data_IF_637852797895
#
_entry.id   IF_637852797895
#
_cell.length_a   1.000
_cell.length_b   1.000
_cell.length_c   1.000
_cell.angle_alpha   90.00
_cell.angle_beta   90.00
_cell.angle_gamma   90.00
#
_symmetry.space_group_name_H-M   'P 1'
#
loop_
_entity.id
_entity.type
_entity.pdbx_description
1 polymer ?
#
# COMPACT_ATOMS: atom_id res chain seq x y z
N UNK A 1 18.33 28.37 28.94
CA UNK A 1 16.98 28.47 29.02
C UNK A 1 16.47 27.30 27.89
N UNK A 2 16.73 26.14 28.26
CA UNK A 2 16.55 24.86 27.60
C UNK A 2 14.99 24.73 27.45
N UNK A 3 14.59 24.80 26.39
CA UNK A 3 13.25 24.61 25.83
C UNK A 3 12.93 22.92 25.57
N UNK A 4 12.54 22.35 26.98
CA UNK A 4 12.43 20.65 26.66
C UNK A 4 10.83 20.60 25.94
N UNK A 5 10.61 19.88 24.46
CA UNK A 5 9.52 19.55 24.45
C UNK A 5 8.50 19.06 25.10
N UNK A 6 7.13 19.00 25.67
CA UNK A 6 6.75 18.24 25.96
C UNK A 6 6.62 17.00 25.93
N UNK A 7 7.03 16.24 26.20
CA UNK A 7 6.29 14.37 25.99
C UNK A 7 5.12 14.26 26.22
N UNK A 8 4.56 13.84 25.28
CA UNK A 8 3.13 13.33 24.82
C UNK A 8 2.82 12.71 26.32
N UNK A 9 1.06 13.24 26.51
CA UNK A 9 0.43 12.69 27.19
C UNK A 9 0.09 11.26 27.37
N UNK A 10 -0.10 10.55 28.31
CA UNK A 10 -0.39 8.67 28.56
C UNK A 10 -2.00 8.45 27.35
N UNK A 11 -2.71 9.80 27.19
CA UNK A 11 -3.99 9.20 26.68
C UNK A 11 -3.81 9.38 25.05
N UNK A 12 -2.64 10.06 24.54
CA UNK A 12 -2.62 9.68 23.17
C UNK A 12 -1.86 8.40 22.80
N UNK A 13 -0.87 7.36 23.86
CA UNK A 13 -0.86 6.71 23.40
C UNK A 13 -1.61 5.03 23.45
N UNK A 14 -2.65 5.94 24.22
CA UNK A 14 -3.48 4.59 25.07
C UNK A 14 -4.67 4.32 23.41
N UNK A 15 -5.49 5.80 22.52
CA UNK A 15 -5.89 5.28 21.86
C UNK A 15 -5.44 4.60 20.73
N UNK A 16 -3.84 5.40 20.06
CA UNK A 16 -3.56 4.48 18.99
C UNK A 16 -3.36 3.07 19.62
N UNK A 17 -2.91 2.41 20.42
CA UNK A 17 -2.88 1.00 21.33
C UNK A 17 -4.51 0.61 20.98
N UNK A 18 -5.31 1.06 21.26
CA UNK A 18 -6.63 0.29 21.18
C UNK A 18 -7.15 -0.27 19.84
N UNK A 19 -6.82 0.83 18.86
CA UNK A 19 -7.05 0.27 17.38
C UNK A 19 -6.05 -0.39 17.13
N UNK A 20 -4.99 -0.56 17.73
CA UNK A 20 -4.09 -1.67 17.14
C UNK A 20 -4.03 -3.45 17.31
N UNK A 21 -5.12 -3.34 18.76
CA UNK A 21 -5.21 -4.11 19.25
C UNK A 21 -6.72 -5.36 18.56
N UNK A 22 -6.98 -4.57 17.70
CA UNK A 22 -8.40 -5.35 17.48
C UNK A 22 -8.28 -5.62 15.73
N UNK A 23 -6.97 -6.06 15.59
CA UNK A 23 -7.36 -6.41 13.90
C UNK A 23 -6.68 -7.50 13.13
N UNK A 24 -5.21 -7.95 13.82
CA UNK A 24 -5.01 -9.19 13.56
C UNK A 24 -5.48 -10.93 13.68
N UNK A 25 -6.01 -11.09 14.76
CA UNK A 25 -6.55 -12.33 15.60
C UNK A 25 -7.35 -12.69 14.61
N UNK A 26 -8.69 -11.72 13.97
CA UNK A 26 -9.68 -12.17 14.02
C UNK A 26 -9.14 -12.80 12.33
N UNK A 27 -8.97 -11.47 11.66
CA UNK A 27 -8.10 -12.18 10.40
C UNK A 27 -7.23 -13.34 9.86
N UNK A 28 -6.25 -13.39 10.69
CA UNK A 28 -5.38 -14.85 11.32
C UNK A 28 -6.17 -15.91 11.14
N UNK A 29 -7.15 -15.85 11.76
CA UNK A 29 -8.27 -16.91 11.82
C UNK A 29 -9.08 -17.66 10.73
N UNK A 30 -9.16 -16.94 9.27
CA UNK A 30 -9.43 -16.53 8.65
C UNK A 30 -8.48 -17.24 7.13
N UNK A 31 -7.36 -17.25 7.50
CA UNK A 31 -6.27 -17.64 6.91
C UNK A 31 -6.32 -19.20 6.50
N UNK A 32 -5.69 -19.37 5.16
CA UNK A 32 -5.43 -21.39 4.94
C UNK A 32 -4.45 -21.53 6.16
N UNK A 33 -4.66 -23.05 6.68
CA UNK A 33 -4.23 -23.33 7.74
C UNK A 33 -2.25 -23.18 8.41
N UNK A 34 -1.59 -23.17 6.97
CA UNK A 34 -0.45 -23.23 6.51
C UNK A 34 0.20 -21.67 6.59
N UNK A 35 -0.64 -20.88 6.85
CA UNK A 35 -0.37 -19.04 6.73
C UNK A 35 -0.53 -18.90 8.20
N UNK A 36 -1.56 -19.13 8.58
CA UNK A 36 -2.14 -19.02 10.03
C UNK A 36 -0.92 -19.17 11.22
N UNK A 37 -0.32 -20.90 10.54
CA UNK A 37 0.63 -20.93 11.39
C UNK A 37 2.08 -20.43 11.52
N UNK A 38 2.01 -19.29 10.43
CA UNK A 38 3.24 -18.11 10.85
C UNK A 38 2.83 -17.19 11.32
N UNK A 39 1.85 -16.88 12.34
CA UNK A 39 1.81 -16.11 12.95
C UNK A 39 1.99 -15.77 14.14
N UNK A 40 2.69 -15.64 14.63
CA UNK A 40 2.95 -16.29 16.05
C UNK A 40 1.72 -15.10 17.23
N UNK A 41 1.81 -15.71 17.92
CA UNK A 41 0.97 -15.26 19.18
C UNK A 41 1.56 -13.43 19.48
N UNK A 42 1.20 -12.07 19.03
CA UNK A 42 1.60 -10.90 19.09
C UNK A 42 0.35 -10.54 20.04
N UNK A 43 0.96 -9.49 21.26
CA UNK A 43 0.10 -8.65 21.86
C UNK A 43 0.29 -7.18 21.43
N UNK A 44 1.30 -6.81 20.94
CA UNK A 44 1.08 -5.82 19.76
C UNK A 44 1.56 -5.45 18.68
N UNK A 45 1.45 -5.04 17.89
CA UNK A 45 2.33 -4.24 16.51
C UNK A 45 3.29 -4.09 16.54
N UNK A 46 4.14 -3.87 17.73
CA UNK A 46 5.38 -3.51 17.64
C UNK A 46 6.18 -5.11 17.96
N UNK A 47 5.86 -5.78 18.51
CA UNK A 47 6.07 -7.11 18.05
C UNK A 47 6.20 -7.69 16.79
N UNK A 48 4.90 -7.36 16.14
CA UNK A 48 4.97 -7.95 15.15
C UNK A 48 6.17 -7.28 13.97
N UNK A 49 6.38 -5.88 13.90
CA UNK A 49 6.90 -5.13 13.63
C UNK A 49 8.76 -5.83 13.70
N UNK A 50 9.09 -6.69 14.78
CA UNK A 50 10.38 -7.17 14.77
C UNK A 50 11.01 -8.41 14.56
N UNK A 51 9.55 -9.23 14.27
CA UNK A 51 9.43 -10.36 13.62
C UNK A 51 10.10 -10.23 12.09
N UNK A 52 11.32 -10.73 12.00
CA UNK A 52 12.18 -10.59 10.61
C UNK A 52 12.06 -11.63 9.80
N UNK A 53 11.62 -13.35 10.47
CA UNK A 53 10.97 -14.27 9.32
C UNK A 53 9.40 -13.92 8.75
N UNK A 54 8.37 -13.38 9.21
CA UNK A 54 7.04 -13.51 9.17
C UNK A 54 7.36 -11.97 7.78
N UNK A 55 8.10 -10.71 7.98
CA UNK A 55 8.25 -9.92 7.30
C UNK A 55 9.14 -10.23 5.89
N UNK A 56 10.07 -10.97 5.95
CA UNK A 56 10.62 -11.59 4.94
C UNK A 56 9.79 -13.56 4.16
N UNK A 57 8.92 -13.58 4.87
CA UNK A 57 8.06 -14.79 4.16
C UNK A 57 6.73 -14.83 3.14
N UNK A 58 5.93 -15.18 3.43
CA UNK A 58 4.84 -15.12 2.45
C UNK A 58 4.08 -14.00 3.30
N UNK A 59 3.52 -13.25 4.21
CA UNK A 59 3.07 -12.84 4.71
C UNK A 59 3.57 -11.52 4.65
N UNK A 60 4.58 -11.22 4.40
CA UNK A 60 5.64 -10.11 4.23
C UNK A 60 4.57 -8.58 3.74
N UNK A 61 4.44 -8.90 2.46
CA UNK A 61 3.20 -7.96 2.16
C UNK A 61 1.97 -7.71 2.96
N UNK A 62 2.06 -8.40 3.68
CA UNK A 62 0.64 -7.95 4.50
C UNK A 62 0.89 -7.45 5.21
N UNK A 63 1.83 -7.75 6.47
CA UNK A 63 2.58 -7.54 7.73
C UNK A 63 2.85 -5.92 7.23
N UNK A 64 4.21 -5.69 6.12
CA UNK A 64 4.47 -4.16 6.15
C UNK A 64 3.25 -3.17 5.46
N UNK A 65 2.88 -3.47 4.72
CA UNK A 65 1.43 -2.85 4.72
C UNK A 65 0.60 -2.60 5.82
N UNK A 66 0.29 -3.49 6.82
CA UNK A 66 -0.32 -3.32 8.06
C UNK A 66 0.21 -1.94 8.97
N UNK A 67 1.41 -2.17 8.73
CA UNK A 67 2.02 -1.60 9.64
C UNK A 67 2.13 -0.37 9.15
N UNK A 68 2.42 -0.15 7.89
CA UNK A 68 2.57 1.04 7.10
C UNK A 68 1.37 2.41 7.65
N UNK A 69 0.21 1.33 7.48
CA UNK A 69 -1.32 1.85 7.96
C UNK A 69 -0.99 2.34 9.43
N UNK A 70 -0.71 1.82 10.44
CA UNK A 70 -0.73 1.91 11.48
C UNK A 70 0.41 2.88 11.88
N UNK A 71 1.49 3.04 11.33
CA UNK A 71 2.41 4.06 10.99
C UNK A 71 1.68 5.57 10.68
N UNK A 72 1.14 5.63 9.87
CA UNK A 72 0.34 6.63 8.90
C UNK A 72 -1.06 7.30 10.23
N UNK A 73 -1.76 5.98 10.39
CA UNK A 73 -2.94 6.43 11.55
C UNK A 73 -2.42 7.05 12.40
N UNK A 74 -1.55 6.27 13.07
CA UNK A 74 -1.11 6.69 14.62
C UNK A 74 -0.08 8.37 14.45
N UNK A 75 0.28 8.48 13.59
CA UNK A 75 0.97 9.99 13.21
C UNK A 75 -0.42 10.77 12.92
N UNK A 76 -1.58 10.31 12.21
CA UNK A 76 -2.61 11.43 12.17
C UNK A 76 -3.28 11.07 13.48
N UNK A 77 -3.64 10.44 14.26
CA UNK A 77 -3.90 10.71 15.52
C UNK A 77 -3.38 11.68 16.34
N UNK A 78 -1.70 11.18 16.52
CA UNK A 78 -1.25 11.57 17.65
C UNK A 78 -1.33 13.30 17.24
N UNK A 79 -0.70 13.77 15.91
CA UNK A 79 -1.07 15.23 15.24
C UNK A 79 -2.34 15.76 15.99
N UNK A 80 -3.76 15.29 15.00
CA UNK A 80 -4.75 15.60 15.70
C UNK A 80 -5.21 15.81 17.62
N UNK A 81 -4.34 14.81 18.50
CA UNK A 81 -4.39 15.56 20.05
C UNK A 81 -3.54 16.66 20.44
N UNK A 82 -2.35 16.90 19.57
CA UNK A 82 -1.38 17.74 19.65
C UNK A 82 -1.87 18.91 19.53
N UNK A 83 -2.80 19.33 18.55
CA UNK A 83 -3.01 20.06 17.47
C UNK A 83 -4.70 20.02 17.13
N UNK A 84 -5.24 20.31 18.41
CA UNK A 84 -6.86 19.65 18.35
C UNK A 84 -7.74 21.12 17.36
N UNK A 85 -6.86 22.16 17.45
CA UNK A 85 -7.36 23.38 16.37
C UNK A 85 -7.25 23.16 14.70
N UNK A 86 -6.45 21.97 14.45
CA UNK A 86 -5.94 22.00 13.19
C UNK A 86 -6.84 20.42 12.65
N UNK A 87 -6.94 19.86 13.84
CA UNK A 87 -7.85 18.32 13.11
C UNK A 87 -9.11 18.95 12.16
N UNK A 88 -9.96 20.13 12.27
CA UNK A 88 -11.08 20.61 11.92
C UNK A 88 -10.38 21.10 10.42
N UNK A 89 -10.56 19.77 10.02
CA UNK A 89 -9.92 19.87 8.15
C UNK A 89 -11.11 21.41 7.55
N UNK A 90 -9.72 22.47 7.64
CA UNK A 90 -10.66 23.70 7.28
C UNK A 90 -11.02 23.31 5.54
N UNK A 91 -11.98 24.34 5.38
CA UNK A 91 -12.63 24.20 4.32
C UNK A 91 -12.22 23.87 2.80
N UNK A 92 -10.65 24.21 2.91
CA UNK A 92 -9.85 24.51 1.75
C UNK A 92 -8.87 23.04 1.45
N UNK A 93 -8.99 22.10 2.52
CA UNK A 93 -7.47 21.20 2.57
C UNK A 93 -8.20 19.86 1.76
N UNK A 94 -7.42 19.13 1.34
CA UNK A 94 -7.46 17.89 0.05
C UNK A 94 -6.88 17.00 0.75
N UNK A 95 -7.56 15.63 1.20
CA UNK A 95 -6.78 14.24 1.24
C UNK A 95 -6.74 13.65 -0.31
N UNK A 96 -4.83 13.25 0.24
CA UNK A 96 -4.45 11.88 -1.01
C UNK A 96 -3.52 11.76 -0.56
N UNK A 97 -3.71 10.14 -0.78
CA UNK A 97 -3.02 8.78 -0.49
C UNK A 97 -2.37 8.22 -1.64
N UNK A 98 -1.07 7.64 -1.46
CA UNK A 98 -0.23 6.38 -2.28
C UNK A 98 -0.36 5.54 -2.24
N UNK A 99 -0.95 4.41 -3.10
CA UNK A 99 -0.55 3.31 -2.52
C UNK A 99 -1.64 2.65 -1.58
N UNK A 100 -1.21 1.79 -0.48
CA UNK A 100 -1.83 1.45 0.47
C UNK A 100 -1.97 2.93 1.68
N UNK A 101 -1.19 4.01 1.37
CA UNK A 101 -1.93 5.10 2.17
C UNK A 101 -3.51 5.49 1.61
N UNK A 102 -3.79 5.35 0.40
CA UNK A 102 -5.06 5.54 0.09
C UNK A 102 -5.99 5.05 1.01
N UNK A 103 -6.09 3.75 1.28
CA UNK A 103 -6.96 3.40 2.38
C UNK A 103 -6.96 4.07 3.47
N UNK A 104 -5.76 4.46 4.18
CA UNK A 104 -5.65 5.32 5.12
C UNK A 104 -6.28 6.73 5.32
N UNK A 105 -6.46 7.28 3.69
CA UNK A 105 -6.32 8.86 3.41
C UNK A 105 -8.33 8.15 3.15
N UNK A 106 -8.39 7.43 2.90
CA UNK A 106 -10.23 6.78 3.35
C UNK A 106 -10.65 6.63 4.74
N UNK A 107 -10.12 6.13 5.08
CA UNK A 107 -10.66 5.94 7.07
C UNK A 107 -10.60 7.70 7.45
N UNK A 108 -9.28 8.45 7.13
CA UNK A 108 -9.77 9.91 7.80
C UNK A 108 -10.67 10.46 6.93
N UNK A 109 -11.06 10.68 6.06
CA UNK A 109 -11.69 11.30 5.13
C UNK A 109 -12.97 10.85 5.63
N UNK A 110 -13.55 9.47 6.42
CA UNK A 110 -15.10 9.47 6.69
C UNK A 110 -14.98 9.53 7.98
N UNK A 111 -14.20 9.68 8.66
CA UNK A 111 -14.44 10.08 10.15
C UNK A 111 -14.55 11.46 10.81
N UNK A 112 -15.32 11.68 11.27
CA UNK A 112 -15.45 12.84 11.80
C UNK A 112 -15.03 13.61 12.98
N UNK A 113 -14.69 12.41 13.46
CA UNK A 113 -13.56 12.75 15.00
C UNK A 113 -12.60 11.90 14.54
N UNK A 114 -11.43 12.08 15.54
CA UNK A 114 -10.38 10.97 16.32
C UNK A 114 -11.28 9.76 16.52
N UNK A 115 -12.48 9.81 17.39
CA UNK A 115 -12.78 8.45 18.22
C UNK A 115 -13.50 7.67 16.89
N UNK A 116 -14.18 8.63 15.46
CA UNK A 116 -14.74 7.31 14.64
C UNK A 116 -13.35 7.05 13.49
N UNK A 117 -12.20 7.65 13.86
CA UNK A 117 -10.87 7.39 13.25
C UNK A 117 -10.30 6.43 13.64
N UNK A 118 -10.96 5.46 14.60
CA UNK A 118 -10.40 4.22 15.46
C UNK A 118 -11.28 2.78 14.62
N UNK A 119 -12.71 2.56 14.74
CA UNK A 119 -13.38 1.76 14.25
C UNK A 119 -12.68 1.91 12.59
N UNK A 120 -13.30 3.12 11.85
CA UNK A 120 -12.96 3.11 10.57
C UNK A 120 -11.13 2.50 10.26
N UNK A 121 -9.96 3.37 10.83
CA UNK A 121 -8.83 2.28 11.50
C UNK A 121 -9.08 1.02 11.29
N UNK A 122 -9.50 0.25 12.08
CA UNK A 122 -8.76 -1.00 12.19
C UNK A 122 -10.14 -2.00 10.86
N UNK A 123 -10.73 -1.00 10.71
CA UNK A 123 -11.45 -1.96 8.86
C UNK A 123 -10.54 -1.83 7.64
N UNK A 124 -9.95 -0.69 7.99
CA UNK A 124 -8.80 -0.29 7.21
C UNK A 124 -7.42 -1.25 6.95
N UNK A 125 -6.71 -1.86 8.18
CA UNK A 125 -5.84 -2.65 8.60
C UNK A 125 -6.30 -3.93 8.39
N UNK A 126 -7.79 -4.40 8.22
CA UNK A 126 -8.12 -5.86 8.12
C UNK A 126 -8.15 -5.62 6.20
N UNK A 127 -8.49 -4.30 5.60
CA UNK A 127 -8.56 -4.59 4.39
C UNK A 127 -7.07 -4.86 3.57
N UNK A 128 -6.24 -3.77 4.69
CA UNK A 128 -4.73 -3.87 4.22
C UNK A 128 -3.88 -5.33 4.32
N UNK A 129 -4.51 -5.77 5.48
CA UNK A 129 -3.84 -6.84 5.60
C UNK A 129 -4.26 -8.79 4.26
N UNK A 130 -6.00 -8.25 4.41
CA UNK A 130 -6.08 -9.49 3.39
C UNK A 130 -5.81 -9.05 1.53
N UNK A 131 -5.56 -7.22 1.48
CA UNK A 131 -5.14 -7.03 0.14
C UNK A 131 -3.48 -7.61 -0.19
N UNK A 132 -2.36 -7.44 1.23
CA UNK A 132 -0.92 -7.78 1.22
C UNK A 132 -1.57 -9.56 1.50
N UNK A 133 -2.18 -10.19 1.62
CA UNK A 133 -2.15 -11.72 1.36
C UNK A 133 -2.40 -11.76 -0.24
N UNK A 134 -3.24 -11.73 -0.56
CA UNK A 134 -3.62 -10.99 -2.13
C UNK A 134 -2.69 -11.25 -2.92
N UNK A 135 -2.15 -10.30 -2.98
CA UNK A 135 -1.06 -9.67 -3.41
C UNK A 135 0.32 -10.99 -4.12
N UNK A 136 0.17 -10.83 -2.36
CA UNK A 136 1.70 -11.91 -2.77
C UNK A 136 1.00 -13.45 -2.98
N UNK A 137 0.20 -14.09 -2.90
CA UNK A 137 -0.47 -14.94 -3.79
C UNK A 137 0.00 -15.13 -5.05
N UNK A 138 -0.72 -13.76 -5.55
CA UNK A 138 -0.76 -13.41 -7.46
C UNK A 138 0.97 -13.14 -7.45
N UNK A 139 1.62 -12.59 -6.72
CA UNK A 139 3.14 -12.43 -7.21
C UNK A 139 3.73 -13.37 -7.16
N UNK A 140 3.44 -14.63 -6.56
CA UNK A 140 4.26 -16.00 -6.14
C UNK A 140 3.74 -16.53 -7.22
N UNK A 141 2.38 -16.63 -8.10
CA UNK A 141 1.95 -17.51 -9.05
C UNK A 141 2.71 -17.01 -10.41
N UNK A 142 3.14 -15.50 -10.42
CA UNK A 142 3.73 -14.74 -11.53
C UNK A 142 5.56 -15.27 -11.27
N UNK A 143 6.04 -15.06 -10.69
CA UNK A 143 7.02 -15.29 -9.87
C UNK A 143 7.79 -15.71 -8.78
N UNK A 144 8.00 -16.84 -8.61
CA UNK A 144 8.44 -17.43 -7.14
C UNK A 144 9.56 -16.63 -6.47
N UNK A 145 9.08 -16.26 -4.89
CA UNK A 145 10.02 -15.51 -4.06
C UNK A 145 11.03 -16.26 -4.20
N UNK A 146 12.14 -15.62 -4.44
CA UNK A 146 13.38 -16.06 -3.96
C UNK A 146 13.87 -15.00 -2.29
N UNK A 147 13.87 -16.16 -1.36
CA UNK A 147 14.24 -15.53 0.26
C UNK A 147 15.54 -14.71 0.07
N UNK A 148 16.25 -15.23 -0.27
CA UNK A 148 18.08 -15.09 -0.87
C UNK A 148 17.76 -13.61 -1.88
N UNK A 149 17.00 -12.89 -2.36
CA UNK A 149 17.47 -12.34 -3.32
C UNK A 149 16.54 -10.35 -2.67
N UNK A 150 17.28 -9.65 -3.59
CA UNK A 150 16.89 -8.28 -2.66
C UNK A 150 16.10 -7.75 -4.18
N UNK A 151 15.26 -8.77 -4.79
CA UNK A 151 14.65 -7.88 -6.07
C UNK A 151 13.59 -7.39 -5.16
N UNK A 152 13.64 -6.52 -6.01
CA UNK A 152 12.27 -5.78 -6.17
C UNK A 152 11.20 -5.47 -7.31
N UNK A 153 9.88 -5.53 -6.75
CA UNK A 153 8.64 -5.32 -7.69
C UNK A 153 8.59 -3.73 -8.30
N UNK A 154 9.34 -3.03 -8.07
CA UNK A 154 8.89 -1.36 -8.40
C UNK A 154 10.19 -0.56 -8.48
N UNK A 155 10.74 0.07 -9.67
CA UNK A 155 12.03 0.58 -9.78
C UNK A 155 11.64 2.83 -9.92
N UNK A 156 12.15 3.65 -9.67
CA UNK A 156 11.90 4.95 -10.08
C UNK A 156 13.30 4.58 -10.81
N UNK A 157 12.90 5.04 -12.00
CA UNK A 157 13.74 5.86 -13.50
C UNK A 157 14.45 7.17 -13.60
N UNK A 158 15.17 7.63 -13.37
CA UNK A 158 15.50 9.02 -13.74
C UNK A 158 15.51 9.40 -15.66
N UNK A 159 15.35 10.87 -15.81
CA UNK A 159 15.80 10.94 -17.06
C UNK A 159 15.07 10.28 -18.17
N UNK A 160 13.91 9.79 -17.90
CA UNK A 160 13.27 8.59 -19.24
C UNK A 160 11.55 9.44 -19.25
N UNK A 161 11.08 9.82 -19.98
CA UNK A 161 9.81 10.45 -20.36
C UNK A 161 8.74 9.55 -19.98
N UNK A 162 7.43 9.80 -19.92
CA UNK A 162 6.29 8.93 -19.71
C UNK A 162 6.58 8.35 -21.51
N UNK A 163 6.64 8.87 -22.37
CA UNK A 163 6.20 8.40 -23.55
C UNK A 163 7.53 7.76 -24.08
N UNK A 164 8.54 7.80 -23.98
CA UNK A 164 9.85 7.09 -24.10
C UNK A 164 9.88 5.40 -23.24
N UNK A 165 9.12 5.77 -22.30
CA UNK A 165 9.02 4.70 -21.52
C UNK A 165 7.38 3.82 -21.82
N UNK A 166 6.63 4.25 -22.47
CA UNK A 166 5.81 3.56 -22.70
C UNK A 166 5.72 3.01 -23.60
N UNK A 167 6.34 3.72 -24.92
CA UNK A 167 6.73 2.70 -25.89
C UNK A 167 7.74 2.10 -26.10
N UNK A 168 8.41 2.32 -25.55
CA UNK A 168 9.84 0.81 -24.99
C UNK A 168 9.33 -0.37 -24.51
N UNK A 169 8.14 -0.23 -23.11
CA UNK A 169 7.58 -1.46 -22.69
C UNK A 169 6.47 -1.91 -23.91
N UNK A 170 5.72 -1.38 -24.66
CA UNK A 170 5.32 -1.66 -25.51
C UNK A 170 5.51 -2.44 -26.43
N UNK A 171 6.45 -2.24 -27.16
CA UNK A 171 7.00 -3.09 -27.45
C UNK A 171 8.05 -3.83 -27.12
N UNK A 172 9.06 -4.38 -26.03
CA UNK A 172 8.93 -5.36 -25.71
C UNK A 172 7.81 -6.16 -24.84
N UNK A 173 6.41 -6.03 -25.14
CA UNK A 173 5.45 -6.91 -24.65
C UNK A 173 4.94 -7.03 -25.85
N UNK A 174 4.73 -6.53 -26.52
CA UNK A 174 4.17 -7.00 -28.56
C UNK A 174 5.58 -8.27 -28.87
N UNK A 175 6.47 -7.82 -29.07
CA UNK A 175 7.71 -8.75 -29.23
C UNK A 175 7.92 -10.59 -28.43
N UNK A 176 7.57 -10.23 -27.04
CA UNK A 176 7.45 -10.67 -26.16
C UNK A 176 6.47 -11.99 -25.88
N UNK A 177 5.34 -11.56 -26.36
CA UNK A 177 3.19 -11.71 -26.39
C UNK A 177 3.65 -11.62 -25.05
N UNK A 178 3.51 -10.92 -24.01
CA UNK A 178 3.37 -10.94 -22.83
C UNK A 178 2.40 -11.10 -22.81
N UNK A 179 1.53 -12.06 -21.33
CA UNK A 179 0.50 -12.26 -20.88
C UNK A 179 0.03 -10.51 -20.15
N UNK A 180 -1.27 -10.01 -20.03
CA UNK A 180 -1.49 -9.03 -19.33
C UNK A 180 -1.28 -8.97 -17.23
N UNK A 181 -1.13 -10.07 -17.31
CA UNK A 181 -0.83 -10.37 -16.06
C UNK A 181 0.85 -9.93 -15.44
N UNK A 182 1.89 -10.66 -16.29
CA UNK A 182 3.21 -10.35 -16.12
C UNK A 182 3.52 -9.03 -17.24
N UNK A 183 3.00 -8.29 -17.56
CA UNK A 183 3.44 -7.00 -17.81
C UNK A 183 4.20 -5.61 -17.05
N UNK A 184 5.11 -5.48 -17.49
CA UNK A 184 5.61 -3.95 -16.68
C UNK A 184 5.16 -3.13 -17.27
N UNK A 185 4.96 -2.28 -16.59
CA UNK A 185 3.80 -1.11 -16.48
C UNK A 185 4.30 0.09 -15.82
N UNK A 186 4.00 1.59 -16.02
CA UNK A 186 4.47 2.91 -15.68
C UNK A 186 3.28 2.89 -14.39
N UNK A 187 3.40 2.81 -13.14
CA UNK A 187 2.64 3.48 -11.82
C UNK A 187 2.90 4.36 -11.13
N UNK A 188 3.40 5.33 -11.30
CA UNK A 188 4.11 7.12 -10.94
C UNK A 188 4.55 7.37 -11.97
N UNK A 189 4.22 9.05 -12.12
CA UNK A 189 5.30 9.49 -12.59
C UNK A 189 5.32 10.72 -11.89
N UNK A 190 6.40 11.07 -12.17
CA UNK A 190 7.11 12.70 -11.38
C UNK A 190 7.65 13.70 -12.35
N UNK A 191 8.26 14.79 -11.76
CA UNK A 191 8.67 15.98 -13.30
C UNK A 191 9.87 15.05 -13.84
N UNK A 192 10.97 14.27 -12.88
CA UNK A 192 12.01 13.99 -13.41
C UNK A 192 12.26 12.68 -13.62
N UNK A 193 11.08 11.50 -12.96
CA UNK A 193 11.06 9.91 -13.20
C UNK A 193 9.56 9.09 -13.54
N UNK A 194 9.89 8.08 -13.79
CA UNK A 194 8.77 6.98 -13.94
C UNK A 194 9.16 6.00 -13.31
N UNK A 195 8.07 5.60 -12.58
CA UNK A 195 8.12 4.28 -11.46
C UNK A 195 7.46 3.15 -12.43
N UNK A 196 8.75 2.28 -12.47
CA UNK A 196 7.87 1.14 -13.35
C UNK A 196 7.81 -0.19 -12.33
N UNK A 197 6.75 -1.02 -12.64
CA UNK A 197 6.02 -1.99 -11.75
C UNK A 197 6.31 -3.55 -12.49
N UNK A 198 6.24 -4.21 -12.11
CA UNK A 198 6.53 -5.89 -12.56
C UNK A 198 6.88 -7.06 -11.80
N UNK A 199 7.11 -8.54 -12.56
CA UNK A 199 7.97 -9.18 -12.15
C UNK A 199 9.71 -9.21 -11.76
N UNK A 200 9.92 -8.95 -11.07
CA UNK A 200 11.58 -8.88 -11.19
C UNK A 200 12.57 -9.55 -11.79
N UNK A 201 12.41 -10.48 -12.80
CA UNK A 201 12.88 -11.11 -13.88
C UNK A 201 12.90 -10.08 -14.98
N UNK A 202 11.50 -9.78 -15.31
CA UNK A 202 11.51 -8.88 -16.08
C UNK A 202 11.78 -7.19 -16.05
N UNK A 203 11.90 -6.46 -14.85
CA UNK A 203 12.35 -5.74 -15.06
C UNK A 203 14.10 -5.67 -14.76
N UNK A 204 14.90 -6.47 -14.22
CA UNK A 204 16.15 -7.01 -14.62
C UNK A 204 16.64 -6.94 -15.47
N UNK A 205 15.41 -7.45 -16.84
CA UNK A 205 15.92 -8.03 -18.42
C UNK A 205 15.67 -6.45 -19.28
N UNK A 206 14.57 -5.34 -18.37
CA UNK A 206 14.37 -3.93 -18.76
C UNK A 206 15.90 -3.12 -18.33
N UNK A 207 16.20 -3.54 -17.52
CA UNK A 207 17.09 -2.38 -17.08
C UNK A 207 18.55 -3.12 -17.86
N UNK A 208 18.80 -4.34 -17.98
CA UNK A 208 19.81 -4.86 -18.86
C UNK A 208 19.91 -5.18 -20.39
N UNK A 209 18.71 -4.80 -20.77
CA UNK A 209 18.89 -5.54 -22.64
C UNK A 209 17.97 -4.33 -23.09
N UNK A 210 17.42 -3.43 -22.94
CA UNK A 210 16.56 -2.82 -23.26
C UNK A 210 17.38 -0.89 -23.50
N UNK A 211 17.18 -0.70 -24.39
CA UNK A 211 18.56 0.56 -24.53
C UNK A 211 17.80 2.06 -23.84
N UNK A 212 16.45 2.51 -23.70
CA UNK A 212 16.11 3.82 -23.13
C UNK A 212 15.79 3.30 -21.37
N UNK A 213 16.90 1.95 -21.09
CA UNK A 213 16.62 1.73 -19.61
C UNK A 213 18.06 1.85 -19.34
N UNK A 214 18.92 0.88 -20.06
CA UNK A 214 20.11 0.30 -19.76
C UNK A 214 21.33 1.27 -19.55
N UNK A 215 21.22 2.82 -18.93
CA UNK A 215 22.09 3.74 -18.81
C UNK A 215 21.45 4.79 -18.26
N UNK A 216 19.98 4.36 -17.81
CA UNK A 216 19.42 5.47 -16.50
C UNK A 216 20.04 5.28 -15.23
N UNK A 217 19.72 6.02 -14.36
CA UNK A 217 19.99 6.41 -13.10
C UNK A 217 18.65 5.55 -12.76
N UNK A 218 18.62 4.24 -12.05
CA UNK A 218 17.24 4.13 -10.75
C UNK A 218 17.55 3.57 -9.45
N UNK A 219 16.56 3.75 -9.14
CA UNK A 219 16.66 3.11 -7.49
C UNK A 219 15.50 1.95 -7.70
N UNK A 220 15.82 1.04 -6.40
CA UNK A 220 14.67 0.25 -5.93
C UNK A 220 13.79 1.04 -4.95
N UNK A 221 12.37 0.64 -5.11
CA UNK A 221 11.56 1.08 -4.44
C UNK A 221 11.31 -0.62 -2.95
N UNK A 222 11.22 -0.40 -1.76
CA UNK A 222 10.90 -1.46 -1.13
C UNK A 222 9.66 -1.66 -1.12
N UNK A 223 8.83 -2.66 -2.55
CA UNK A 223 8.02 -3.29 -3.11
C UNK A 223 8.03 -5.07 -2.89
N UNK A 224 7.47 -5.11 -2.24
CA UNK A 224 7.92 -6.92 -2.48
C UNK A 224 6.80 -7.92 -3.33
N UNK A 225 6.10 -7.61 -3.78
CA UNK A 225 5.12 -7.93 -4.82
C UNK A 225 4.01 -6.75 -5.22
N UNK A 226 3.79 -7.26 -6.66
CA UNK A 226 2.83 -6.10 -7.34
C UNK A 226 1.33 -6.71 -7.99
N UNK A 227 0.27 -5.78 -8.05
CA UNK A 227 -0.51 -6.36 -8.93
C UNK A 227 -0.42 -5.38 -9.88
N UNK A 228 -0.04 -6.46 -11.59
CA UNK A 228 -0.01 -6.29 -12.28
C UNK A 228 -1.07 -5.41 -13.29
N UNK A 229 -1.45 -4.14 -13.83
CA UNK A 229 -2.01 -3.74 -14.70
C UNK A 229 -3.61 -3.60 -14.37
N UNK A 230 -4.23 -2.77 -15.43
CA UNK A 230 -5.62 -2.55 -15.20
C UNK A 230 -6.69 -3.74 -15.94
N UNK A 231 -5.77 -5.10 -16.06
CA UNK A 231 -6.53 -6.45 -16.57
C UNK A 231 -6.50 -7.10 -14.97
N UNK A 232 -6.02 -6.80 -14.41
CA UNK A 232 -6.29 -7.40 -12.77
C UNK A 232 -7.00 -6.86 -11.75
N UNK A 233 -8.09 -5.23 -12.13
CA UNK A 233 -8.80 -4.30 -11.15
C UNK A 233 -10.26 -4.97 -11.98
N UNK A 234 -10.56 -6.08 -12.77
CA UNK A 234 -11.86 -6.15 -13.19
C UNK A 234 -12.37 -7.15 -11.99
N UNK A 235 -11.77 -8.10 -11.17
CA UNK A 235 -12.20 -8.43 -10.08
C UNK A 235 -11.58 -8.27 -8.63
N UNK A 236 -11.77 -6.80 -8.64
CA UNK A 236 -11.76 -6.31 -7.52
C UNK A 236 -12.92 -5.79 -6.70
N UNK A 237 -14.47 -5.95 -7.47
CA UNK A 237 -15.54 -5.73 -7.64
C UNK A 237 -16.16 -7.25 -6.97
N UNK A 238 -15.93 -8.72 -6.71
CA UNK A 238 -16.02 -9.70 -6.69
C UNK A 238 -15.23 -10.14 -5.36
N UNK A 239 -14.18 -9.65 -4.81
CA UNK A 239 -13.15 -10.01 -4.20
C UNK A 239 -13.52 -9.72 -2.72
N UNK A 240 -13.06 -11.09 -2.07
CA UNK A 240 -13.65 -11.42 -0.39
C UNK A 240 -12.84 -9.99 0.15
N UNK A 241 -11.67 -9.23 -0.23
CA UNK A 241 -11.22 -8.43 0.80
C UNK A 241 -12.10 -6.94 1.11
N UNK A 242 -13.26 -6.91 0.81
CA UNK A 242 -14.18 -6.19 1.29
C UNK A 242 -15.22 -6.97 1.36
N UNK A 243 -15.86 -6.27 3.04
CA UNK A 243 -16.46 -7.49 3.76
C UNK A 243 -18.23 -6.20 3.20
N UNK A 244 -19.19 -7.04 1.97
CA UNK A 244 -20.92 -6.08 2.04
C UNK A 244 -21.08 -5.35 2.64
N UNK A 245 -21.23 -5.69 4.37
CA UNK A 245 -21.84 -4.96 5.40
C UNK A 245 -21.14 -3.53 5.99
N UNK A 246 -20.17 -3.66 5.86
CA UNK A 246 -18.92 -2.75 6.97
C UNK A 246 -18.60 -1.43 6.22
N UNK A 247 -18.80 -0.92 5.07
CA UNK A 247 -19.20 0.48 4.62
C UNK A 247 -20.00 1.12 3.47
N UNK A 248 -20.99 2.02 3.23
CA UNK A 248 -21.90 1.65 2.56
C UNK A 248 -20.92 2.85 1.41
N UNK A 249 -20.56 2.24 0.37
CA UNK A 249 -19.28 2.83 -0.66
C UNK A 249 -20.28 3.76 -1.41
N UNK A 250 -19.78 5.49 -1.61
CA UNK A 250 -19.83 6.09 -2.33
C UNK A 250 -19.41 5.74 -4.07
N UNK A 251 -20.32 5.42 -4.67
CA UNK A 251 -20.86 5.22 -6.28
C UNK A 251 -19.65 5.79 -7.40
N UNK A 252 -19.32 6.75 -6.55
CA UNK A 252 -18.48 7.21 -7.47
C UNK A 252 -16.68 7.08 -7.87
N UNK A 253 -16.19 5.80 -6.73
CA UNK A 253 -14.91 5.18 -7.13
C UNK A 253 -15.05 3.80 -8.17
N UNK A 254 -16.55 3.77 -8.71
CA UNK A 254 -16.37 2.57 -9.45
C UNK A 254 -16.76 3.47 -11.02
N UNK A 255 -16.25 4.38 -11.23
CA UNK A 255 -16.75 4.64 -12.29
C UNK A 255 -14.93 5.94 -12.70
N UNK A 256 -14.13 5.63 -11.98
CA UNK A 256 -13.03 6.11 -12.34
C UNK A 256 -12.17 5.70 -13.57
N UNK A 257 -11.74 5.87 -15.14
CA UNK A 257 -10.84 5.98 -15.95
C UNK A 257 -9.86 5.50 -14.96
N UNK A 258 -8.60 4.31 -15.82
CA UNK A 258 -7.89 3.73 -15.60
C UNK A 258 -6.68 4.35 -15.81
N UNK A 259 -6.53 5.48 -16.14
CA UNK A 259 -5.40 6.85 -16.37
C UNK A 259 -4.99 7.56 -14.89
N UNK A 260 -5.79 8.05 -13.83
CA UNK A 260 -5.90 8.30 -12.81
C UNK A 260 -6.17 7.73 -11.13
N UNK A 261 -5.62 5.80 -11.46
CA UNK A 261 -5.95 5.37 -10.48
C UNK A 261 -5.17 5.34 -9.10
N UNK A 262 -4.28 6.04 -9.27
CA UNK A 262 -3.18 6.30 -8.08
C UNK A 262 -3.44 7.43 -7.36
N UNK A 263 -4.26 8.62 -7.73
CA UNK A 263 -4.47 9.71 -6.84
C UNK A 263 -6.23 9.73 -6.98
N UNK A 264 -6.55 9.08 -5.82
CA UNK A 264 -8.03 9.36 -5.16
C UNK A 264 -7.52 10.69 -4.67
N UNK A 265 -8.64 11.69 -4.88
CA UNK A 265 -8.51 12.94 -3.97
C UNK A 265 -9.88 12.78 -3.24
N UNK A 266 -9.99 12.84 -2.04
CA UNK A 266 -11.13 13.32 -1.28
C UNK A 266 -11.64 14.42 -0.91
N UNK A 267 -12.75 14.90 -1.04
CA UNK A 267 -12.52 16.42 -0.92
C UNK A 267 -12.86 16.72 1.03
N UNK A 268 -11.91 17.24 1.44
CA UNK A 268 -12.28 17.79 2.53
C UNK A 268 -13.80 18.23 2.84
N UNK A 269 -14.67 17.94 3.36
CA UNK A 269 -15.92 17.86 3.88
C UNK A 269 -16.20 19.72 4.39
N UNK A 270 -16.59 20.36 4.15
CA UNK A 270 -17.00 21.84 4.25
C UNK A 270 -18.05 21.64 6.57
#
# INVERSE_FOLDING_TARGET
MGMQAPFPSSSSSTASVDMITYTPPAEVSQLRSELAQLVPAFESVTTLAGESKLRKGPLGQSIDGVLLCVLQLGTYIGHGELYPDDWATGSNSVLTGLGIGLLVSTAVSVSTSLEDLVPAGAAVLRIAFRLGVYVSDVSQSLEALDPDSSDSWAYVVHGLTVEEAQKELDEIQAMLGTSAASKVFISAISETSVTVRGPPFRLKALFRHHASFLHRKFAQLPVLGGLCGSSVYPKFSNMPVVDPGVVNWPAELASGGARDAHKVVFPARS
#
